data_IF_204465861268
#
_entry.id   IF_204465861268
#
_cell.length_a   1.000
_cell.length_b   1.000
_cell.length_c   1.000
_cell.angle_alpha   90.00
_cell.angle_beta   90.00
_cell.angle_gamma   90.00
#
_symmetry.space_group_name_H-M   'P 1'
#
loop_
_entity.id
_entity.type
_entity.pdbx_description
1 polymer ?
#
# COMPACT_ATOMS: atom_id res chain seq x y z
N UNK A 1 3.32 6.42 -8.73
CA UNK A 1 4.38 6.84 -7.91
C UNK A 1 5.25 6.32 -7.51
N UNK A 2 6.44 7.18 -7.24
CA UNK A 2 7.70 6.93 -6.60
C UNK A 2 7.69 5.81 -5.57
N UNK A 3 7.16 5.61 -4.18
CA UNK A 3 6.80 4.85 -3.61
C UNK A 3 6.16 3.15 -4.43
N UNK A 4 5.60 3.25 -5.02
CA UNK A 4 5.10 2.37 -5.81
C UNK A 4 6.47 1.37 -6.66
N UNK A 5 7.14 2.53 -7.08
CA UNK A 5 8.25 2.06 -8.18
C UNK A 5 9.10 1.41 -7.49
N UNK A 6 9.55 1.88 -6.06
CA UNK A 6 10.73 1.80 -5.35
C UNK A 6 10.41 0.37 -4.43
N UNK A 7 8.99 0.00 -4.10
CA UNK A 7 8.38 -1.05 -3.51
C UNK A 7 8.54 -2.36 -4.96
N UNK A 8 8.05 -1.94 -6.19
CA UNK A 8 8.45 -3.07 -7.05
C UNK A 8 9.71 -3.10 -7.47
N UNK A 9 10.50 -2.43 -7.63
CA UNK A 9 12.32 -2.47 -7.85
C UNK A 9 12.72 -3.67 -7.02
N UNK A 10 12.35 -3.35 -5.37
CA UNK A 10 13.09 -4.03 -4.15
C UNK A 10 12.74 -5.57 -4.79
N UNK A 11 11.24 -6.16 -4.89
CA UNK A 11 10.41 -7.04 -4.55
C UNK A 11 10.84 -7.29 -5.99
N UNK A 12 10.70 -7.08 -6.91
CA UNK A 12 10.97 -8.22 -8.38
C UNK A 12 11.57 -9.30 -8.52
N UNK A 13 12.74 -9.10 -7.62
CA UNK A 13 13.65 -10.38 -7.50
C UNK A 13 12.95 -11.41 -7.02
N UNK A 14 12.06 -11.36 -6.19
CA UNK A 14 11.49 -12.40 -5.03
C UNK A 14 10.14 -12.50 -5.62
N UNK A 15 9.64 -12.60 -6.87
CA UNK A 15 8.58 -13.02 -7.74
C UNK A 15 7.41 -11.98 -7.51
N UNK A 16 7.72 -10.87 -7.10
CA UNK A 16 6.64 -10.42 -6.86
C UNK A 16 6.06 -9.50 -8.46
N UNK A 17 4.49 -9.43 -8.99
CA UNK A 17 4.31 -9.27 -10.21
C UNK A 17 3.83 -7.90 -10.22
N UNK A 18 2.88 -7.23 -8.87
CA UNK A 18 2.51 -5.73 -9.13
C UNK A 18 2.54 -5.10 -7.56
N UNK A 19 3.10 -4.01 -7.91
CA UNK A 19 3.02 -3.50 -6.63
C UNK A 19 2.71 -2.02 -6.59
N UNK A 20 1.65 -1.58 -6.16
CA UNK A 20 1.06 -0.10 -6.99
C UNK A 20 0.69 0.43 -5.11
N UNK A 21 0.41 1.74 -4.86
CA UNK A 21 -0.64 2.44 -4.06
C UNK A 21 -1.84 2.96 -4.81
N UNK A 22 -2.90 3.03 -3.88
CA UNK A 22 -4.22 3.45 -4.19
C UNK A 22 -4.69 4.58 -3.33
N UNK A 23 -4.79 5.65 -3.53
CA UNK A 23 -5.46 6.88 -3.02
C UNK A 23 -7.49 6.55 -2.41
N UNK A 24 -7.19 6.02 -1.64
CA UNK A 24 -8.37 6.60 -0.90
C UNK A 24 -9.27 7.45 -0.71
N UNK A 25 -10.79 7.88 -1.10
CA UNK A 25 -10.85 9.56 -0.88
C UNK A 25 -12.19 9.28 0.28
N UNK A 26 -11.29 8.84 1.31
CA UNK A 26 -11.99 8.92 2.69
C UNK A 26 -11.22 9.60 3.42
N UNK A 27 -12.07 10.19 4.68
CA UNK A 27 -11.18 10.66 5.79
C UNK A 27 -11.13 9.83 6.83
N UNK A 28 -9.96 9.78 7.58
CA UNK A 28 -9.48 9.13 8.70
C UNK A 28 -9.36 9.93 9.40
N UNK A 29 -9.41 9.92 10.68
CA UNK A 29 -8.90 10.54 12.23
C UNK A 29 -7.15 10.24 11.90
N UNK A 30 -6.45 11.57 12.55
CA UNK A 30 -5.15 11.45 12.44
C UNK A 30 -4.74 11.75 13.81
N UNK A 31 -3.42 12.22 14.29
CA UNK A 31 -3.09 12.84 15.65
C UNK A 31 -1.98 13.91 15.00
N UNK A 32 -2.11 15.11 15.00
CA UNK A 32 -0.41 16.26 14.39
C UNK A 32 0.07 16.89 15.98
N UNK A 33 0.76 16.54 16.74
CA UNK A 33 1.21 17.17 17.87
C UNK A 33 -0.22 16.69 19.08
N UNK A 34 -1.15 18.17 19.49
CA UNK A 34 -1.90 17.38 20.19
C UNK A 34 -3.07 17.62 19.56
N UNK A 35 -3.39 17.70 18.29
CA UNK A 35 -4.60 18.19 17.70
C UNK A 35 -4.80 16.89 16.91
N UNK A 36 -6.49 16.87 16.71
CA UNK A 36 -6.98 15.46 15.36
C UNK A 36 -6.88 16.36 14.46
N UNK A 37 -6.94 15.39 13.87
CA UNK A 37 -7.10 16.24 12.34
C UNK A 37 -7.68 14.69 10.81
N UNK A 38 -8.51 15.05 10.39
CA UNK A 38 -9.43 13.96 9.20
C UNK A 38 -8.68 14.35 8.14
N UNK A 39 -7.96 12.90 7.65
CA UNK A 39 -6.73 13.14 6.78
C UNK A 39 -7.27 12.08 6.17
N UNK A 40 -6.53 11.80 4.47
CA UNK A 40 -6.76 10.86 3.19
C UNK A 40 -5.85 9.80 4.04
N UNK A 41 -6.57 8.86 3.08
CA UNK A 41 -6.27 7.27 3.42
C UNK A 41 -5.50 6.80 2.00
N UNK A 42 -4.12 6.52 2.30
CA UNK A 42 -3.83 5.12 0.97
C UNK A 42 -3.57 3.98 1.53
N UNK A 43 -3.83 3.08 0.32
CA UNK A 43 -3.70 1.73 0.58
C UNK A 43 -2.19 1.38 -0.09
N UNK A 44 -1.51 0.27 0.54
CA UNK A 44 -0.63 -0.39 -0.61
C UNK A 44 -1.28 -1.96 -1.18
N UNK A 45 -0.66 -1.90 -2.27
CA UNK A 45 -1.59 -3.23 -2.71
C UNK A 45 0.03 -3.59 -3.37
N UNK A 46 0.41 -5.27 -3.16
CA UNK A 46 1.42 -6.14 -3.72
C UNK A 46 1.06 -7.13 -3.76
N UNK A 47 1.39 -8.00 -4.96
CA UNK A 47 0.60 -9.26 -5.54
C UNK A 47 1.51 -10.16 -5.67
N UNK A 48 1.24 -11.49 -5.85
CA UNK A 48 2.25 -12.50 -6.50
C UNK A 48 0.80 -13.26 -7.24
N UNK A 49 1.69 -13.55 -8.66
CA UNK A 49 0.82 -14.52 -9.51
C UNK A 49 1.78 -14.65 -10.62
N UNK A 50 1.00 -15.88 -11.23
CA UNK A 50 1.58 -16.77 -12.55
C UNK A 50 0.91 -16.20 -13.93
N UNK A 51 -0.30 -15.84 -13.52
CA UNK A 51 -1.02 -15.80 -14.99
C UNK A 51 -2.69 -15.08 -14.86
N UNK A 52 -2.59 -14.66 -13.21
CA UNK A 52 -3.21 -13.13 -13.24
C UNK A 52 -4.74 -13.53 -13.21
N UNK A 53 -5.20 -14.57 -13.21
CA UNK A 53 -6.48 -15.30 -13.01
C UNK A 53 -6.30 -15.08 -11.49
N UNK A 54 -5.29 -15.55 -10.69
CA UNK A 54 -5.58 -15.51 -9.12
C UNK A 54 -4.36 -14.98 -8.85
N UNK A 55 -4.38 -14.32 -7.70
CA UNK A 55 -3.23 -13.65 -7.23
C UNK A 55 -3.04 -13.90 -5.51
N UNK A 56 -1.90 -13.82 -4.73
CA UNK A 56 -2.01 -13.86 -3.70
C UNK A 56 -1.70 -12.60 -3.49
N UNK A 57 -1.76 -11.88 -2.45
CA UNK A 57 -1.10 -10.65 -1.21
C UNK A 57 0.03 -10.89 -0.74
N UNK A 58 0.85 -10.54 -1.22
CA UNK A 58 2.73 -10.41 -0.90
C UNK A 58 2.76 -10.48 0.26
N UNK A 59 3.76 -11.41 1.15
CA UNK A 59 4.17 -11.30 2.40
C UNK A 59 5.07 -10.34 2.42
N UNK A 60 4.91 -9.38 2.02
CA UNK A 60 6.63 -8.54 2.81
C UNK A 60 6.96 -8.10 3.78
N UNK A 61 8.12 -8.16 3.93
CA UNK A 61 8.77 -7.99 5.26
C UNK A 61 8.04 -7.08 6.04
N UNK A 62 7.59 -7.06 7.35
CA UNK A 62 6.89 -6.39 8.53
C UNK A 62 7.76 -4.75 8.17
N UNK A 63 9.21 -4.82 8.50
CA UNK A 63 9.90 -3.71 8.96
C UNK A 63 9.85 -2.67 7.51
N UNK A 64 9.59 -3.71 6.26
CA UNK A 64 9.86 -2.96 5.27
C UNK A 64 8.37 -1.93 5.01
N UNK A 65 7.33 -2.73 5.51
CA UNK A 65 6.05 -2.14 5.22
C UNK A 65 5.86 -0.83 6.14
N UNK A 66 6.11 -0.60 7.27
CA UNK A 66 6.89 0.33 8.17
C UNK A 66 7.98 1.07 7.77
N UNK A 67 8.63 0.75 7.15
CA UNK A 67 9.36 1.90 6.56
C UNK A 67 8.84 2.56 5.38
N UNK A 68 7.63 1.75 4.59
CA UNK A 68 7.27 2.71 3.22
C UNK A 68 6.04 3.42 3.48
N UNK A 69 5.72 3.34 5.01
CA UNK A 69 4.33 3.66 5.41
C UNK A 69 4.60 5.23 6.24
N UNK A 70 5.77 5.03 6.92
CA UNK A 70 6.11 5.88 7.64
C UNK A 70 7.11 7.29 6.80
N UNK A 71 7.44 6.73 5.49
CA UNK A 71 7.77 7.66 4.06
C UNK A 71 6.69 8.38 3.85
N UNK A 72 5.68 7.60 3.77
CA UNK A 72 4.39 8.05 2.91
C UNK A 72 3.64 9.40 3.70
N UNK A 73 3.37 8.75 4.93
CA UNK A 73 2.93 10.07 6.35
C UNK A 73 3.89 11.10 6.55
N UNK A 74 5.32 10.80 6.40
CA UNK A 74 5.84 12.11 6.41
C UNK A 74 6.33 12.93 5.64
N UNK A 75 5.91 12.38 4.20
CA UNK A 75 6.71 12.92 2.92
C UNK A 75 5.38 13.66 2.08
N UNK A 76 4.44 13.08 2.73
CA UNK A 76 3.20 13.41 1.80
C UNK A 76 2.00 14.69 2.38
N UNK A 77 1.97 15.31 2.45
CA UNK A 77 0.93 16.38 2.94
C UNK A 77 -1.00 15.41 3.16
N UNK A 78 -1.10 15.48 4.09
CA UNK A 78 -2.39 15.41 4.50
C UNK A 78 -2.76 14.12 4.48
N UNK A 79 -1.84 13.01 4.28
CA UNK A 79 -1.89 11.88 4.45
C UNK A 79 -1.47 11.28 5.93
N UNK A 80 -2.73 10.56 6.26
CA UNK A 80 -2.33 10.15 7.55
C UNK A 80 -2.60 8.48 8.40
N UNK A 81 -2.62 8.07 7.08
CA UNK A 81 -2.81 6.24 7.21
C UNK A 81 -2.72 5.58 6.27
N UNK A 82 -1.87 4.83 6.41
CA UNK A 82 -1.41 3.69 4.98
C UNK A 82 -2.21 2.71 5.60
N UNK A 83 -2.81 1.56 4.89
CA UNK A 83 -3.22 0.36 5.10
C UNK A 83 -2.47 -0.41 3.80
N UNK A 84 -2.34 -1.84 4.40
CA UNK A 84 -1.93 -2.86 3.30
C UNK A 84 -2.92 -4.18 3.04
N UNK A 85 -3.61 -3.24 1.78
CA UNK A 85 -4.36 -4.70 0.81
C UNK A 85 -4.10 -6.23 0.89
N UNK A 86 -4.54 -6.71 2.15
CA UNK A 86 -4.56 -8.16 2.45
C UNK A 86 -5.29 -9.13 1.63
N UNK A 87 -5.65 -8.71 0.84
CA UNK A 87 -6.85 -10.17 -0.56
C UNK A 87 -6.80 -10.29 -1.48
N UNK A 88 -6.35 -12.14 -1.53
CA UNK A 88 -5.91 -12.73 -2.77
C UNK A 88 -7.22 -11.99 -3.83
N UNK A 89 -6.86 -12.83 -5.41
CA UNK A 89 -7.81 -13.24 -5.76
C UNK A 89 -8.12 -14.75 -6.31
N UNK A 90 -9.34 -14.63 -6.45
CA UNK A 90 -10.43 -14.39 -5.81
C UNK A 90 -10.52 -14.36 -4.05
N UNK A 91 -11.14 -13.51 -3.63
CA UNK A 91 -12.46 -12.81 -4.22
C UNK A 91 -12.15 -11.37 -4.48
N UNK A 92 -11.11 -10.92 -4.31
CA UNK A 92 -10.76 -9.69 -4.94
C UNK A 92 -10.28 -9.36 -6.25
N UNK A 93 -10.06 -8.06 -6.65
CA UNK A 93 -9.27 -8.10 -8.25
C UNK A 93 -7.94 -7.31 -7.69
N UNK A 94 -6.75 -7.96 -8.33
CA UNK A 94 -5.77 -7.27 -8.04
C UNK A 94 -5.88 -5.85 -8.10
N UNK A 95 -6.51 -5.12 -9.08
CA UNK A 95 -6.22 -3.66 -9.05
C UNK A 95 -7.85 -3.53 -8.49
N UNK A 96 -7.92 -2.42 -7.79
CA UNK A 96 -8.80 -1.50 -7.36
C UNK A 96 -10.22 -0.99 -8.29
N UNK A 97 -10.30 -0.97 -8.89
CA UNK A 97 -11.06 -0.90 -9.77
C UNK A 97 -11.18 -1.44 -11.34
#
# INVERSE_FOLDING_TARGET
>A
PEYSSAASDVYKRQSLSQAFVVYLPIKSVGVVGDERRYEDVLALRAVETVDFMTANWAHLPYDFIGKVSNRIVNEIPLISRVVYDCTGKPPATIEWE
#
